data_IF_287636296020
#
_entry.id   IF_287636296020
#
_cell.length_a   1.000
_cell.length_b   1.000
_cell.length_c   1.000
_cell.angle_alpha   90.00
_cell.angle_beta   90.00
_cell.angle_gamma   90.00
#
_symmetry.space_group_name_H-M   'P 1'
#
loop_
_entity.id
_entity.type
_entity.pdbx_description
1 polymer ?
#
# COMPACT_ATOMS: atom_id res chain seq x y z
N UNK A 1 -1.88 16.81 -5.99
CA UNK A 1 -3.30 18.23 -5.66
C UNK A 1 -3.06 19.03 -4.57
N UNK A 2 -3.64 20.27 -4.06
CA UNK A 2 -3.45 21.03 -3.20
C UNK A 2 -3.64 19.87 -1.68
N UNK A 3 -3.27 20.29 -0.85
CA UNK A 3 -4.11 19.88 0.67
C UNK A 3 -5.89 20.08 0.68
N UNK A 4 -6.26 19.20 1.03
CA UNK A 4 -7.46 19.40 1.22
C UNK A 4 -8.35 19.77 2.46
N UNK A 5 -7.50 21.46 2.64
CA UNK A 5 -8.18 21.48 3.99
C UNK A 5 -9.68 22.27 4.67
N UNK A 6 -10.82 21.47 3.21
CA UNK A 6 -12.00 21.80 3.84
C UNK A 6 -12.36 20.10 4.85
N UNK A 7 -11.12 19.41 4.88
CA UNK A 7 -11.39 18.43 5.83
C UNK A 7 -11.25 18.62 6.96
N UNK A 8 -11.47 19.53 7.37
CA UNK A 8 -10.68 19.97 9.37
C UNK A 8 -10.38 19.45 9.77
N UNK A 9 -9.06 19.16 9.57
CA UNK A 9 -8.23 17.92 9.69
C UNK A 9 -6.82 18.90 10.73
N UNK A 10 -6.62 18.47 12.05
CA UNK A 10 -6.12 19.01 13.31
C UNK A 10 -4.00 18.92 12.55
N UNK A 11 -4.07 17.78 11.96
CA UNK A 11 -2.59 17.61 11.42
C UNK A 11 -2.50 18.43 10.08
N UNK A 12 -3.27 18.23 9.52
CA UNK A 12 -3.53 18.89 8.24
C UNK A 12 -3.10 20.63 8.53
N UNK A 13 -3.76 21.44 9.24
CA UNK A 13 -3.96 22.65 9.95
C UNK A 13 -2.75 23.37 10.28
N UNK A 14 -2.34 22.63 11.43
CA UNK A 14 -1.37 22.88 12.55
C UNK A 14 0.11 22.51 12.03
N UNK A 15 0.36 21.07 11.54
CA UNK A 15 1.48 20.53 11.06
C UNK A 15 1.90 20.80 9.57
N UNK A 16 1.01 20.28 8.51
CA UNK A 16 1.03 19.87 6.99
C UNK A 16 1.23 21.16 5.97
N UNK A 17 0.75 22.40 7.12
CA UNK A 17 0.20 23.41 5.92
C UNK A 17 1.36 24.39 6.71
N UNK A 18 1.65 24.47 7.99
CA UNK A 18 2.62 25.08 8.39
C UNK A 18 4.13 24.95 7.45
N UNK A 19 4.08 26.24 7.01
CA UNK A 19 5.62 26.55 6.00
C UNK A 19 6.37 27.29 6.98
N UNK A 20 6.42 27.71 7.37
CA UNK A 20 7.58 28.44 8.97
C UNK A 20 8.87 27.74 8.96
N UNK A 21 10.01 28.10 8.79
CA UNK A 21 11.17 27.92 9.26
C UNK A 21 11.15 27.71 10.57
N UNK A 22 10.46 27.97 11.52
CA UNK A 22 10.47 27.50 13.06
C UNK A 22 10.10 26.06 13.20
N UNK A 23 10.35 25.60 14.18
CA UNK A 23 10.73 23.73 14.34
C UNK A 23 9.37 23.92 15.45
N UNK A 24 8.72 23.08 15.22
CA UNK A 24 7.65 22.59 15.78
C UNK A 24 8.00 21.81 17.44
N UNK A 25 6.94 22.01 18.58
CA UNK A 25 7.18 21.14 19.75
C UNK A 25 8.04 20.02 18.99
N UNK A 26 9.14 19.42 19.81
CA UNK A 26 9.53 18.04 19.71
C UNK A 26 9.39 17.42 18.44
N UNK A 27 10.01 19.02 17.18
CA UNK A 27 10.40 18.03 16.30
C UNK A 27 11.78 17.94 15.68
N UNK A 28 12.26 16.84 15.25
CA UNK A 28 13.81 15.96 15.06
C UNK A 28 14.02 16.00 13.82
N UNK A 29 14.74 16.63 13.15
CA UNK A 29 14.84 16.92 11.43
C UNK A 29 15.94 15.98 11.33
N UNK A 30 15.72 14.85 10.04
CA UNK A 30 17.16 14.08 9.75
C UNK A 30 17.32 14.60 8.12
N UNK A 31 18.71 13.92 7.57
CA UNK A 31 18.81 14.49 6.46
C UNK A 31 18.25 13.63 5.40
N UNK A 32 17.71 13.54 3.91
CA UNK A 32 17.14 12.57 3.05
C UNK A 32 17.80 11.99 2.80
N UNK A 33 18.23 10.38 2.69
CA UNK A 33 19.25 9.75 2.22
C UNK A 33 19.10 9.72 0.52
N UNK A 34 20.03 10.15 -0.18
CA UNK A 34 19.95 10.25 -1.53
C UNK A 34 19.71 11.78 -2.45
N UNK A 35 19.16 12.77 -0.84
CA UNK A 35 18.79 14.10 -1.15
C UNK A 35 19.02 14.73 -0.46
N UNK A 36 20.76 15.06 -0.42
CA UNK A 36 21.77 16.06 0.58
C UNK A 36 21.12 17.25 0.41
N UNK A 37 20.30 17.63 -0.34
CA UNK A 37 19.96 19.17 -0.12
C UNK A 37 18.38 19.10 0.47
N UNK A 38 17.82 18.13 0.91
CA UNK A 38 16.39 18.37 1.78
C UNK A 38 16.61 17.66 3.25
N UNK A 39 16.00 18.16 4.31
CA UNK A 39 15.67 17.85 5.43
C UNK A 39 14.45 17.05 5.16
N UNK A 40 13.92 15.91 6.30
CA UNK A 40 12.61 15.53 6.79
C UNK A 40 12.13 15.30 8.26
N UNK A 41 11.26 16.45 8.86
CA UNK A 41 10.76 16.15 10.23
C UNK A 41 10.28 14.91 10.57
N UNK A 42 10.28 14.45 12.09
CA UNK A 42 9.70 13.62 12.77
C UNK A 42 8.05 13.50 12.32
N UNK A 43 8.02 14.93 12.01
CA UNK A 43 6.25 15.53 12.25
C UNK A 43 5.90 15.44 10.28
N UNK A 44 7.20 14.34 9.64
CA UNK A 44 6.84 14.69 8.14
C UNK A 44 6.92 16.06 7.12
N UNK A 45 7.32 17.00 7.87
CA UNK A 45 7.53 18.38 7.22
C UNK A 45 8.94 17.93 6.49
N UNK A 46 9.39 18.93 5.13
CA UNK A 46 10.32 18.53 4.41
C UNK A 46 10.90 20.27 4.52
N UNK A 47 12.06 20.03 4.22
CA UNK A 47 13.02 21.37 4.74
C UNK A 47 13.47 21.40 3.47
N UNK A 48 13.48 22.42 2.30
CA UNK A 48 14.57 22.39 1.27
C UNK A 48 15.96 23.25 2.33
N UNK A 49 17.21 23.01 1.96
CA UNK A 49 18.37 23.48 2.76
C UNK A 49 18.61 24.67 1.85
N UNK A 50 19.45 25.64 2.46
CA UNK A 50 20.23 26.73 1.58
C UNK A 50 21.65 26.01 0.21
N UNK A 51 21.46 26.24 -0.82
CA UNK A 51 22.39 25.77 -1.38
C UNK A 51 22.52 26.99 -2.42
N UNK A 52 23.62 26.94 -3.16
CA UNK A 52 24.17 27.49 -4.20
C UNK A 52 23.81 26.80 -5.09
N UNK A 53 23.42 27.17 -6.52
CA UNK A 53 22.95 25.98 -7.74
C UNK A 53 23.95 26.80 -9.15
N UNK A 54 24.38 25.80 -9.67
CA UNK A 54 25.23 26.45 -10.72
C UNK A 54 23.97 26.95 -11.87
N UNK A 55 24.19 28.03 -12.83
CA UNK A 55 22.85 27.87 -13.47
C UNK A 55 23.64 27.83 -15.79
N UNK A 56 22.78 27.83 -16.47
CA UNK A 56 23.48 27.20 -17.71
C UNK A 56 24.30 28.21 -17.95
N UNK A 57 23.85 29.38 -17.69
CA UNK A 57 24.73 31.07 -18.39
C UNK A 57 25.94 31.06 -17.14
N UNK A 58 26.30 29.96 -16.37
CA UNK A 58 27.81 30.65 -15.75
C UNK A 58 27.47 31.78 -14.62
N UNK A 59 26.55 31.89 -13.87
CA UNK A 59 25.94 32.33 -13.02
C UNK A 59 25.76 31.48 -11.56
N UNK A 60 25.40 31.89 -10.49
CA UNK A 60 25.06 31.32 -9.18
C UNK A 60 23.68 31.69 -8.57
N UNK A 61 22.91 30.82 -8.38
CA UNK A 61 21.98 30.79 -8.00
C UNK A 61 22.07 30.37 -6.70
N UNK A 62 21.27 31.68 -5.54
CA UNK A 62 21.45 31.16 -4.20
C UNK A 62 19.61 30.70 -3.92
N UNK A 63 19.58 29.50 -3.47
CA UNK A 63 18.35 29.20 -3.11
C UNK A 63 17.88 28.96 -1.72
N UNK A 64 17.19 29.46 -1.06
CA UNK A 64 17.56 30.02 0.39
C UNK A 64 16.53 28.74 0.61
N UNK A 65 16.59 28.64 2.29
CA UNK A 65 15.85 27.38 2.71
C UNK A 65 14.56 27.79 2.88
N UNK A 66 13.39 26.75 3.12
CA UNK A 66 12.20 26.91 2.71
C UNK A 66 11.36 25.46 3.47
N UNK A 67 10.47 25.56 4.24
CA UNK A 67 9.64 24.63 4.43
C UNK A 67 9.06 23.70 2.98
N UNK A 68 8.80 22.80 2.61
CA UNK A 68 8.10 22.39 1.02
C UNK A 68 6.73 22.25 1.37
N UNK A 69 5.83 23.28 0.75
CA UNK A 69 4.37 22.66 0.55
C UNK A 69 4.26 21.24 -0.14
N UNK A 70 3.60 19.91 1.09
CA UNK A 70 3.33 18.77 0.49
C UNK A 70 2.67 19.30 -0.25
N UNK A 71 2.10 18.00 -1.23
CA UNK A 71 1.24 17.44 -2.20
C UNK A 71 0.53 16.49 -1.71
N UNK A 72 -1.04 16.30 -1.92
CA UNK A 72 -1.67 15.21 -1.96
C UNK A 72 -2.10 14.72 -3.15
N UNK A 73 -2.12 12.83 -2.96
CA UNK A 73 -2.53 12.27 -4.08
C UNK A 73 -3.79 11.80 -3.62
N UNK A 74 -4.88 11.83 -4.68
CA UNK A 74 -6.24 11.29 -4.46
C UNK A 74 -6.72 10.35 -4.97
N UNK A 75 -6.95 9.20 -4.44
CA UNK A 75 -7.54 8.49 -4.89
C UNK A 75 -8.74 7.39 -4.58
N UNK A 76 -9.56 7.06 -5.40
CA UNK A 76 -11.19 6.45 -5.39
C UNK A 76 -11.02 5.12 -5.14
N UNK A 77 -11.43 4.14 -3.97
CA UNK A 77 -11.55 2.94 -3.66
C UNK A 77 -13.04 2.94 -4.30
N UNK A 78 -13.40 1.79 -5.34
CA UNK A 78 -14.04 1.50 -5.64
C UNK A 78 -15.24 0.70 -4.66
N UNK A 79 -14.26 -0.02 -4.05
CA UNK A 79 -14.56 -1.00 -2.62
C UNK A 79 -15.08 -0.07 -1.62
N UNK A 80 -14.50 0.61 -0.99
CA UNK A 80 -15.33 1.52 0.03
C UNK A 80 -16.06 2.34 -0.31
N UNK A 81 -16.04 2.66 -1.51
CA UNK A 81 -17.04 4.28 -2.23
C UNK A 81 -16.60 5.17 -1.73
N UNK A 82 -15.17 5.64 -0.83
CA UNK A 82 -13.83 6.72 -0.37
C UNK A 82 -12.97 6.94 -1.04
N UNK A 83 -12.99 8.37 -1.12
CA UNK A 83 -11.79 8.69 -1.32
C UNK A 83 -10.56 8.71 -0.54
N UNK A 84 -9.44 8.28 -0.77
CA UNK A 84 -8.23 7.99 0.10
C UNK A 84 -6.99 9.08 -0.39
N UNK A 85 -6.46 9.74 0.58
CA UNK A 85 -5.05 10.29 0.33
C UNK A 85 -4.21 10.00 0.78
N UNK A 86 -3.23 10.65 -0.09
CA UNK A 86 -1.59 10.14 0.62
C UNK A 86 -0.58 11.17 0.38
N UNK A 87 -0.15 11.72 1.55
CA UNK A 87 1.12 12.63 1.13
C UNK A 87 2.49 12.18 0.85
N UNK A 88 2.62 13.17 0.08
CA UNK A 88 3.85 12.76 -0.93
C UNK A 88 5.02 14.38 -0.59
N UNK A 89 6.22 14.47 -1.32
CA UNK A 89 6.78 15.73 -1.27
C UNK A 89 7.69 15.09 -2.44
N UNK A 90 7.63 16.59 -3.42
CA UNK A 90 8.89 16.32 -4.62
C UNK A 90 10.11 16.45 -4.20
N UNK A 91 11.31 15.73 -4.45
CA UNK A 91 12.62 15.95 -4.15
C UNK A 91 13.23 16.19 -5.34
N UNK A 92 14.03 17.19 -5.95
CA UNK A 92 14.99 17.40 -7.08
C UNK A 92 16.18 17.48 -6.75
N UNK A 93 16.45 16.57 -7.19
CA UNK A 93 18.22 15.90 -7.90
C UNK A 93 18.31 16.73 -9.57
N UNK A 94 19.55 17.17 -9.60
CA UNK A 94 20.42 17.36 -11.08
C UNK A 94 18.94 17.57 -11.88
N UNK A 95 17.91 18.68 -11.51
CA UNK A 95 16.92 19.28 -12.14
C UNK A 95 16.03 17.76 -12.84
N UNK A 96 16.14 16.72 -11.66
CA UNK A 96 14.97 15.72 -11.89
C UNK A 96 14.27 15.63 -10.54
N UNK A 97 12.74 15.43 -11.02
CA UNK A 97 11.88 15.91 -9.49
C UNK A 97 11.62 14.44 -9.57
N UNK A 98 11.31 13.74 -8.18
CA UNK A 98 11.25 12.70 -8.17
C UNK A 98 9.95 12.43 -6.58
N UNK A 99 8.72 12.49 -6.94
CA UNK A 99 7.69 12.23 -6.04
C UNK A 99 8.24 11.24 -4.89
N UNK A 100 7.84 11.04 -3.74
CA UNK A 100 8.49 10.17 -3.19
C UNK A 100 7.30 10.52 -1.42
N UNK A 101 6.53 8.97 -1.48
CA UNK A 101 5.91 9.17 -0.10
C UNK A 101 6.28 9.42 0.54
N UNK A 102 5.81 10.77 2.12
CA UNK A 102 6.32 11.06 3.06
C UNK A 102 5.97 10.17 3.93
N UNK A 103 5.19 9.36 4.22
CA UNK A 103 4.90 8.47 5.25
C UNK A 103 6.16 7.60 5.47
N UNK A 104 6.17 6.97 3.73
CA UNK A 104 8.07 6.04 3.99
C UNK A 104 9.05 6.85 4.25
N UNK A 105 9.09 8.09 3.87
CA UNK A 105 10.87 8.49 4.17
C UNK A 105 10.46 8.88 5.65
N UNK A 106 9.57 9.67 6.51
CA UNK A 106 9.71 9.31 7.68
C UNK A 106 9.46 7.96 8.67
N UNK A 107 8.98 7.05 8.00
CA UNK A 107 9.77 5.92 8.68
C UNK A 107 10.90 5.48 8.67
N UNK A 108 11.55 5.42 7.50
CA UNK A 108 12.80 4.95 7.21
C UNK A 108 13.81 5.86 7.81
N UNK A 109 13.31 6.82 8.34
CA UNK A 109 14.49 7.48 8.83
C UNK A 109 14.56 7.83 10.34
N UNK A 110 13.17 7.49 10.72
CA UNK A 110 12.78 7.59 12.10
C UNK A 110 12.26 6.55 12.94
N UNK A 111 12.21 5.25 11.99
CA UNK A 111 11.63 4.29 12.87
C UNK A 111 12.34 2.69 12.38
N UNK A 112 12.61 2.60 11.31
CA UNK A 112 13.57 1.54 10.53
C UNK A 112 14.40 1.83 8.95
N UNK A 113 15.38 1.35 8.84
CA UNK A 113 15.84 1.15 7.76
C UNK A 113 15.38 0.13 7.10
N UNK A 114 14.97 0.51 5.82
CA UNK A 114 14.45 -0.57 4.75
C UNK A 114 14.88 -0.31 3.07
N UNK A 115 15.10 -1.29 2.31
CA UNK A 115 14.85 -1.01 0.87
C UNK A 115 13.55 -0.28 0.25
N UNK A 116 13.49 0.58 0.33
CA UNK A 116 12.19 1.78 -0.50
C UNK A 116 11.85 1.34 -1.36
N UNK A 117 12.22 0.69 -2.59
CA UNK A 117 11.67 0.34 -3.04
C UNK A 117 10.83 -0.97 -3.07
N UNK A 118 11.06 -1.71 -1.61
CA UNK A 118 10.84 -2.96 -1.61
C UNK A 118 8.99 -3.00 -1.41
N UNK A 119 8.52 -3.59 -2.29
CA UNK A 119 7.09 -3.34 -2.61
C UNK A 119 6.25 -4.69 -1.94
N UNK A 120 6.90 -5.47 -0.49
CA UNK A 120 6.38 -6.36 0.25
C UNK A 120 5.83 -6.17 1.12
N UNK A 121 5.94 -4.94 1.65
CA UNK A 121 5.28 -3.91 2.78
C UNK A 121 4.48 -2.70 2.85
N UNK A 122 3.55 -2.42 3.38
CA UNK A 122 3.13 -0.81 3.06
C UNK A 122 3.63 -0.12 5.04
N UNK A 123 3.61 1.01 4.67
CA UNK A 123 3.33 1.58 5.75
C UNK A 123 2.19 2.45 6.06
N UNK A 124 1.20 1.46 7.05
CA UNK A 124 -0.31 2.11 7.58
C UNK A 124 -0.32 3.36 8.73
N UNK A 125 -1.15 3.76 9.05
CA UNK A 125 -1.63 4.71 9.71
C UNK A 125 -2.31 4.02 11.09
N UNK A 126 -1.74 4.09 12.39
CA UNK A 126 -2.52 3.37 13.82
C UNK A 126 -3.71 4.35 14.05
N UNK A 127 -4.05 5.42 13.94
CA UNK A 127 -5.13 6.11 14.25
C UNK A 127 -6.17 6.23 12.73
N UNK A 128 -5.81 5.58 11.85
CA UNK A 128 -6.50 5.43 10.42
C UNK A 128 -6.07 7.02 9.60
N UNK A 129 -5.55 7.90 10.28
CA UNK A 129 -5.38 9.66 9.59
C UNK A 129 -4.43 9.19 8.54
N UNK A 130 -4.69 9.30 7.30
CA UNK A 130 -3.15 9.29 6.28
C UNK A 130 -2.48 10.78 5.91
N UNK A 131 -3.49 11.35 7.04
CA UNK A 131 -2.94 13.13 7.25
C UNK A 131 -1.38 13.11 8.19
N UNK A 132 -1.83 12.10 8.96
CA UNK A 132 -1.01 12.18 9.97
C UNK A 132 0.10 11.28 9.85
N UNK A 133 1.50 11.77 9.43
CA UNK A 133 2.23 11.13 9.29
C UNK A 133 3.89 11.42 10.20
N UNK A 134 3.07 11.36 11.36
CA UNK A 134 4.05 11.62 12.54
C UNK A 134 4.71 9.98 12.63
N UNK A 135 6.14 10.00 12.98
CA UNK A 135 6.77 8.72 12.83
C UNK A 135 6.15 7.53 13.87
N UNK A 136 5.79 7.97 15.32
CA UNK A 136 4.83 6.99 16.29
C UNK A 136 3.78 6.63 15.83
N UNK A 137 2.92 7.36 14.76
CA UNK A 137 1.54 7.04 14.07
C UNK A 137 1.97 6.01 13.34
N UNK A 138 2.98 5.93 12.41
CA UNK A 138 3.88 4.67 11.73
C UNK A 138 3.10 3.69 11.49
N UNK A 139 3.25 2.77 11.04
CA UNK A 139 3.54 0.44 11.30
C UNK A 139 3.71 0.27 9.86
N UNK A 140 4.89 -0.44 10.06
CA UNK A 140 5.22 -1.27 8.62
C UNK A 140 4.27 -2.45 8.81
N UNK A 141 3.11 -2.80 7.74
CA UNK A 141 2.69 -3.89 7.83
C UNK A 141 2.80 -4.86 6.23
N UNK A 142 3.09 -5.68 6.62
CA UNK A 142 3.01 -6.93 5.37
C UNK A 142 2.28 -7.34 4.44
N UNK A 143 2.36 -7.13 2.91
CA UNK A 143 1.57 -7.39 2.21
C UNK A 143 0.45 -8.48 2.58
N UNK A 144 1.51 -9.62 3.11
CA UNK A 144 0.86 -10.73 3.45
C UNK A 144 -0.46 -10.94 4.61
N UNK A 145 -0.10 -10.24 5.49
CA UNK A 145 -0.64 -9.66 6.85
C UNK A 145 -2.16 -8.76 5.95
N UNK A 146 -1.66 -7.97 5.29
CA UNK A 146 -2.99 -7.26 4.94
C UNK A 146 -3.73 -7.69 4.39
N UNK A 147 -3.32 -8.22 3.05
CA UNK A 147 -3.88 -9.26 2.56
C UNK A 147 -4.88 -10.36 2.99
N UNK A 148 -4.09 -11.19 4.04
CA UNK A 148 -5.00 -12.14 5.31
C UNK A 148 -6.09 -11.21 5.95
N UNK A 149 -5.94 -10.36 6.64
CA UNK A 149 -6.59 -8.93 7.17
C UNK A 149 -8.14 -8.66 6.92
N UNK A 150 -7.69 -8.54 5.31
CA UNK A 150 -8.39 -7.68 3.97
C UNK A 150 -9.35 -8.89 3.75
N UNK A 151 -8.76 -10.32 3.34
CA UNK A 151 -9.72 -11.54 2.97
C UNK A 151 -10.33 -12.10 4.76
N UNK A 152 -10.08 -11.90 6.02
CA UNK A 152 -10.80 -12.68 7.35
C UNK A 152 -12.06 -11.13 7.62
N UNK A 153 -11.66 -10.38 7.16
CA UNK A 153 -12.56 -8.89 7.20
C UNK A 153 -13.58 -9.27 5.93
N UNK A 154 -13.91 -10.16 5.41
CA UNK A 154 -15.02 -11.34 3.88
C UNK A 154 -14.46 -10.12 3.15
N UNK A 155 -13.48 -9.20 2.96
CA UNK A 155 -13.19 -8.38 1.53
C UNK A 155 -12.13 -9.25 0.88
N UNK A 156 -12.97 -9.62 -0.99
CA UNK A 156 -12.55 -10.68 -1.70
C UNK A 156 -13.17 -11.65 -1.62
N UNK A 157 -13.31 -12.35 -3.11
CA UNK A 157 -13.84 -13.54 -3.17
C UNK A 157 -12.93 -14.67 -2.34
N UNK A 158 -13.25 -14.96 -0.91
CA UNK A 158 -12.83 -16.21 -0.51
C UNK A 158 -13.71 -17.26 -1.24
N UNK A 159 -13.51 -17.64 -2.10
CA UNK A 159 -13.84 -19.59 -2.78
C UNK A 159 -14.02 -20.03 -1.54
N UNK A 160 -15.08 -20.90 -1.30
CA UNK A 160 -15.15 -21.50 -0.23
C UNK A 160 -14.45 -23.07 -0.13
N UNK A 161 -12.43 -22.18 0.31
CA UNK A 161 -11.95 -23.45 -0.21
C UNK A 161 -11.51 -24.85 0.98
N UNK A 162 -12.77 -24.50 2.29
CA UNK A 162 -12.07 -25.68 3.39
C UNK A 162 -13.49 -26.13 2.82
N UNK A 163 -14.79 -26.42 2.01
CA UNK A 163 -15.96 -27.02 1.52
C UNK A 163 -15.14 -28.59 0.91
N UNK A 164 -15.78 -29.52 1.36
CA UNK A 164 -15.80 -30.89 1.00
C UNK A 164 -15.87 -31.04 -0.94
N UNK A 165 -15.20 -31.44 -1.72
CA UNK A 165 -15.25 -31.86 -2.79
C UNK A 165 -15.24 -33.40 -3.39
N UNK A 166 -15.68 -33.70 -4.86
CA UNK A 166 -15.89 -34.76 -4.95
C UNK A 166 -15.94 -35.08 -6.76
N UNK A 167 -14.64 -35.68 -7.04
CA UNK A 167 -14.31 -36.36 -7.84
C UNK A 167 -15.15 -37.11 -8.92
N UNK A 168 -15.41 -36.94 -10.68
CA UNK A 168 -16.02 -37.57 -11.02
C UNK A 168 -15.13 -37.97 -12.49
N UNK A 169 -15.49 -39.03 -12.51
CA UNK A 169 -15.35 -39.24 -14.26
C UNK A 169 -16.32 -38.19 -15.62
N UNK A 170 -15.71 -38.26 -16.48
CA UNK A 170 -16.31 -37.54 -17.74
C UNK A 170 -17.79 -38.08 -18.18
N UNK A 171 -18.07 -39.53 -17.73
CA UNK A 171 -19.20 -40.08 -17.83
C UNK A 171 -20.34 -39.51 -16.99
N UNK A 172 -19.35 -39.35 -15.38
CA UNK A 172 -20.39 -39.01 -14.31
C UNK A 172 -20.22 -39.71 -13.13
N UNK A 173 -19.85 -40.89 -13.42
CA UNK A 173 -19.21 -41.95 -12.42
C UNK A 173 -18.37 -41.05 -11.36
N UNK A 174 -18.50 -41.98 -9.82
CA UNK A 174 -18.02 -41.29 -9.06
C UNK A 174 -16.33 -41.79 -8.87
N UNK A 175 -15.59 -41.20 -8.27
CA UNK A 175 -13.97 -41.66 -7.84
C UNK A 175 -13.74 -41.27 -6.84
N UNK A 176 -14.14 -40.43 -6.11
CA UNK A 176 -13.35 -40.22 -4.57
C UNK A 176 -14.34 -38.75 -4.07
N UNK A 177 -14.06 -38.83 -2.67
CA UNK A 177 -14.15 -37.70 -2.08
C UNK A 177 -13.11 -37.17 -1.28
N UNK A 178 -13.16 -35.74 -1.42
CA UNK A 178 -12.18 -34.89 -0.53
C UNK A 178 -12.60 -34.11 0.50
N UNK A 179 -11.91 -34.01 1.59
CA UNK A 179 -11.83 -33.25 3.18
C UNK A 179 -12.29 -31.72 2.59
N UNK A 180 -11.70 -31.20 1.77
CA UNK A 180 -11.22 -29.70 1.19
C UNK A 180 -10.62 -29.51 0.06
N UNK A 181 -10.53 -28.34 -0.99
CA UNK A 181 -10.05 -28.45 -2.09
C UNK A 181 -8.71 -28.30 -2.11
N UNK A 182 -7.75 -28.08 -1.14
CA UNK A 182 -6.39 -28.18 -0.84
C UNK A 182 -6.33 -30.04 -0.55
N UNK A 183 -6.71 -30.76 0.20
CA UNK A 183 -6.36 -32.03 -0.09
C UNK A 183 -6.67 -33.02 -0.71
N UNK A 184 -7.79 -32.21 -2.04
CA UNK A 184 -7.53 -32.67 -3.49
C UNK A 184 -6.81 -31.97 -4.57
N UNK A 185 -6.40 -31.02 -4.23
CA UNK A 185 -5.50 -30.31 -5.04
C UNK A 185 -3.99 -31.22 -4.62
N UNK A 186 -3.63 -31.75 -3.10
CA UNK A 186 -2.27 -32.41 -3.25
C UNK A 186 -2.06 -33.76 -3.49
N UNK A 187 -3.46 -34.65 -3.72
CA UNK A 187 -3.79 -35.36 -4.47
C UNK A 187 -3.71 -36.00 -5.82
N UNK A 188 -4.19 -34.73 -6.34
CA UNK A 188 -4.75 -34.92 -7.87
C UNK A 188 -3.73 -33.85 -8.51
N UNK A 189 -2.65 -33.19 -7.69
CA UNK A 189 -2.05 -32.37 -8.75
C UNK A 189 -2.50 -31.14 -9.03
N UNK A 190 -3.61 -30.80 -9.40
CA UNK A 190 -4.29 -30.25 -9.63
C UNK A 190 -4.18 -28.60 -9.26
N UNK A 191 -3.93 -27.32 -9.86
CA UNK A 191 -4.30 -26.37 -8.79
C UNK A 191 -5.57 -25.95 -7.90
N UNK A 192 -5.38 -26.06 -7.12
CA UNK A 192 -7.18 -26.02 -5.81
C UNK A 192 -7.38 -24.86 -6.59
N UNK A 193 -7.29 -23.37 -7.31
CA UNK A 193 -7.86 -22.69 -8.05
C UNK A 193 -8.94 -23.06 -9.38
N UNK A 194 -8.28 -23.81 -10.14
CA UNK A 194 -8.80 -24.52 -11.19
C UNK A 194 -10.14 -25.40 -10.52
N UNK A 195 -9.80 -26.43 -9.36
CA UNK A 195 -10.57 -27.12 -8.81
C UNK A 195 -11.80 -25.89 -7.96
N UNK A 196 -11.60 -24.66 -7.86
CA UNK A 196 -12.95 -24.28 -7.21
C UNK A 196 -13.29 -23.68 -8.28
N UNK A 197 -12.74 -23.05 -9.44
CA UNK A 197 -13.59 -22.66 -10.59
C UNK A 197 -14.53 -23.74 -11.20
N UNK A 198 -14.21 -24.78 -11.39
CA UNK A 198 -15.11 -25.83 -11.58
C UNK A 198 -16.37 -25.86 -10.60
N UNK A 199 -16.25 -26.05 -9.11
CA UNK A 199 -17.11 -25.95 -8.46
C UNK A 199 -17.96 -24.97 -8.09
N UNK A 200 -17.38 -23.89 -8.45
CA UNK A 200 -18.30 -22.24 -8.42
C UNK A 200 -18.85 -22.12 -9.78
N UNK A 201 -18.64 -23.07 -10.97
CA UNK A 201 -19.37 -23.39 -11.93
C UNK A 201 -19.21 -21.96 -13.02
N UNK A 202 -17.98 -21.32 -12.92
CA UNK A 202 -17.34 -20.22 -13.53
C UNK A 202 -16.89 -20.92 -15.07
N UNK A 203 -17.77 -20.17 -16.25
CA UNK A 203 -18.04 -20.91 -17.50
C UNK A 203 -16.32 -20.95 -18.51
N UNK A 204 -15.48 -20.68 -17.89
CA UNK A 204 -14.03 -20.56 -19.12
C UNK A 204 -13.03 -21.43 -18.65
N UNK A 205 -13.15 -22.85 -18.81
CA UNK A 205 -11.78 -23.40 -18.85
C UNK A 205 -12.15 -24.42 -19.99
N UNK A 206 -12.29 -24.61 -21.10
CA UNK A 206 -12.27 -25.81 -21.77
C UNK A 206 -10.66 -26.63 -22.13
N UNK A 207 -10.22 -27.19 -20.68
CA UNK A 207 -9.58 -28.06 -21.22
C UNK A 207 -10.05 -29.63 -20.02
N UNK A 208 -9.59 -30.76 -20.63
CA UNK A 208 -10.09 -31.88 -19.84
C UNK A 208 -9.46 -32.55 -18.46
N UNK A 209 -10.29 -31.37 -17.59
CA UNK A 209 -10.05 -31.89 -16.29
C UNK A 209 -11.35 -32.98 -15.77
N UNK A 210 -10.85 -33.75 -14.67
CA UNK A 210 -12.15 -34.67 -14.51
C UNK A 210 -12.62 -33.75 -13.53
N UNK A 211 -13.68 -34.00 -13.92
CA UNK A 211 -14.92 -33.18 -13.17
C UNK A 211 -15.02 -33.11 -11.79
N UNK A 212 -14.58 -31.99 -10.93
CA UNK A 212 -14.32 -31.98 -9.55
C UNK A 212 -15.60 -31.35 -9.37
N UNK A 213 -17.01 -31.52 -9.11
CA UNK A 213 -18.34 -30.45 -8.70
C UNK A 213 -18.80 -31.20 -7.21
N UNK A 214 -19.62 -30.03 -7.34
CA UNK A 214 -20.41 -29.76 -6.11
C UNK A 214 -22.19 -30.82 -5.94
N UNK A 215 -22.09 -31.78 -5.59
CA UNK A 215 -23.59 -32.49 -5.59
C UNK A 215 -24.38 -32.24 -4.51
N UNK A 216 -25.26 -31.10 -4.24
CA UNK A 216 -26.15 -31.28 -3.62
C UNK A 216 -26.68 -32.17 -3.52
N UNK A 217 -27.21 -32.73 -2.71
CA UNK A 217 -28.04 -34.28 -2.02
C UNK A 217 -28.53 -33.46 -0.66
N UNK A 218 -29.44 -32.65 -0.36
CA UNK A 218 -30.34 -32.28 0.44
C UNK A 218 -31.62 -33.37 0.39
N UNK A 219 -31.68 -34.39 1.14
CA UNK A 219 -32.91 -35.34 1.44
C UNK A 219 -34.07 -34.61 1.31
#
# INVERSE_FOLDING_TARGET
MKLPTELDDEYINTVLSNLSLKDLPDEQWKLIEGFDNYAISSYGRVKSRERLVPLPNGGEQKILAKIMKPQVFRYFNKHLKAHFYNVRCNLSIEGKVYGKSTARLVYYHFVEKFDVDDLSFRISFKDENRFNVHFSNLEKVTTVALRNNVLNKGRGKKGNYQQAVHQYKVNGDFVASYENIYAASKILKINHTHILAVVNKKKNYRRNIPMVSKRLYTN
#
